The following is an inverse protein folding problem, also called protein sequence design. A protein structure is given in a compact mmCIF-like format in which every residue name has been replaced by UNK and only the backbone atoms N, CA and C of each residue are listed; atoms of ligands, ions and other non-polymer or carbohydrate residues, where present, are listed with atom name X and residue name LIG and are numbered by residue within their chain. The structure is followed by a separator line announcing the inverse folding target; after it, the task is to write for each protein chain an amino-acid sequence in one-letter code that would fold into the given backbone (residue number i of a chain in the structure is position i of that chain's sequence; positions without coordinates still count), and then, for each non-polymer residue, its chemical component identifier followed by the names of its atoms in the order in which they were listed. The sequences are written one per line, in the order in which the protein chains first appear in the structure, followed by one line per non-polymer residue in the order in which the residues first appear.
data_IF_756793666903
#
_entry.id   IF_756793666903
#
_cell.length_a   1.000
_cell.length_b   1.000
_cell.length_c   1.000
_cell.angle_alpha   90.00
_cell.angle_beta   90.00
_cell.angle_gamma   90.00
#
_symmetry.space_group_name_H-M   'P 1'
#
loop_
_entity.id
_entity.type
_entity.pdbx_description
1 polymer ?
#
# COMPACT_ATOMS: atom_id res chain seq x y z
N UNK A 1 -9.77 18.87 10.09
CA UNK A 1 -9.18 19.52 9.22
C UNK A 1 -10.25 19.65 7.92
N UNK A 2 -11.58 19.95 8.17
CA UNK A 2 -12.44 20.43 7.09
C UNK A 2 -12.37 20.61 6.29
N UNK A 3 -11.75 20.92 4.72
CA UNK A 3 -12.02 21.32 3.50
C UNK A 3 -13.29 20.98 3.11
N UNK A 4 -14.35 22.14 3.12
CA UNK A 4 -15.85 22.08 2.51
C UNK A 4 -15.22 23.33 1.26
N UNK A 5 -15.71 23.17 -0.16
CA UNK A 5 -15.55 24.11 -1.06
C UNK A 5 -14.59 24.50 -1.13
N UNK A 6 -12.94 23.78 -0.73
CA UNK A 6 -12.05 24.40 -1.32
C UNK A 6 -11.94 24.40 -3.08
N UNK A 7 -11.35 25.44 -3.02
CA UNK A 7 -11.11 26.07 -5.32
C UNK A 7 -9.86 25.56 -4.99
N UNK A 8 -9.84 25.11 -6.92
CA UNK A 8 -8.27 24.07 -6.90
C UNK A 8 -7.70 24.97 -6.50
N UNK A 9 -6.25 24.22 -6.09
CA UNK A 9 -5.22 24.60 -5.62
C UNK A 9 -4.93 24.39 -4.09
N UNK A 10 -5.85 23.91 -2.82
CA UNK A 10 -5.59 23.90 -2.02
C UNK A 10 -4.47 22.67 -1.90
N UNK A 11 -3.61 23.37 -1.00
CA UNK A 11 -2.81 22.52 -0.72
C UNK A 11 -2.25 22.05 1.00
N UNK A 12 -2.38 20.40 1.31
CA UNK A 12 -1.59 20.59 3.04
C UNK A 12 -0.54 19.14 3.05
N UNK A 13 0.66 20.74 3.25
CA UNK A 13 1.49 19.26 3.17
C UNK A 13 2.55 20.02 4.60
N UNK A 14 3.42 18.97 4.85
CA UNK A 14 4.96 19.27 5.68
C UNK A 14 3.88 19.05 7.70
N UNK A 15 2.90 18.42 7.39
CA UNK A 15 2.14 18.26 9.30
C UNK A 15 2.11 16.98 9.39
N UNK A 16 2.41 17.16 10.85
CA UNK A 16 2.06 15.52 11.71
C UNK A 16 0.52 16.06 12.06
N UNK A 17 -0.86 15.78 11.82
CA UNK A 17 -1.45 14.86 11.69
C UNK A 17 -2.26 14.25 12.98
N UNK A 18 -2.38 13.88 14.24
CA UNK A 18 -2.63 12.74 14.84
C UNK A 18 -3.61 13.18 15.86
N UNK A 19 -4.39 11.62 16.54
CA UNK A 19 -5.37 12.06 17.03
C UNK A 19 -6.61 12.31 17.30
N UNK A 20 -6.48 12.35 15.85
CA UNK A 20 -8.07 13.27 15.41
C UNK A 20 -9.54 12.15 15.37
N UNK A 21 -9.98 12.41 15.96
CA UNK A 21 -11.44 11.81 16.36
C UNK A 21 -12.60 12.10 15.61
N UNK A 22 -13.26 11.13 14.44
CA UNK A 22 -14.42 12.03 14.06
C UNK A 22 -15.30 10.38 13.63
N UNK A 23 -16.52 11.05 13.17
CA UNK A 23 -17.47 9.82 12.67
C UNK A 23 -16.66 9.15 10.91
N UNK A 24 -16.49 10.23 10.70
CA UNK A 24 -15.20 9.86 9.24
C UNK A 24 -14.64 10.99 8.85
N UNK A 25 -13.26 10.79 8.39
CA UNK A 25 -11.94 11.97 8.43
C UNK A 25 -11.55 12.51 9.63
N UNK A 26 -10.81 11.40 10.12
CA UNK A 26 -10.15 11.67 11.76
C UNK A 26 -9.01 12.87 11.52
N UNK A 27 -8.34 12.96 10.38
CA UNK A 27 -7.65 13.60 9.75
C UNK A 27 -7.98 14.98 9.45
N UNK A 28 -8.38 15.03 7.57
CA UNK A 28 -8.56 15.27 6.88
C UNK A 28 -10.12 15.04 6.12
N UNK A 29 -10.75 16.05 5.88
CA UNK A 29 -11.98 15.85 5.11
C UNK A 29 -12.23 16.43 4.37
N UNK A 30 -11.83 15.93 2.77
CA UNK A 30 -12.04 16.75 1.61
C UNK A 30 -14.23 16.32 0.78
N UNK A 31 -14.14 17.30 0.91
CA UNK A 31 -15.83 17.58 1.01
C UNK A 31 -16.74 18.22 -0.07
N UNK A 32 -17.58 17.74 -0.70
CA UNK A 32 -18.58 18.41 -1.73
C UNK A 32 -17.90 19.40 -2.77
N UNK A 33 -17.43 18.71 -3.35
CA UNK A 33 -16.79 19.19 -4.99
C UNK A 33 -15.50 19.76 -5.11
N UNK A 34 -15.03 19.29 -4.19
CA UNK A 34 -13.55 20.37 -3.47
C UNK A 34 -12.46 19.39 -4.31
N UNK A 35 -10.95 19.98 -4.60
CA UNK A 35 -9.86 19.69 -5.17
C UNK A 35 -8.61 19.72 -4.46
N UNK A 36 -7.97 19.04 -3.55
CA UNK A 36 -7.20 18.86 -2.68
C UNK A 36 -6.13 18.17 -3.07
N UNK A 37 -4.69 19.07 -2.42
CA UNK A 37 -2.97 17.90 -2.91
C UNK A 37 -2.83 17.73 -1.60
N UNK A 38 -2.43 16.67 -1.21
CA UNK A 38 -1.98 16.58 0.29
C UNK A 38 -0.72 15.50 0.28
N UNK A 39 0.56 16.04 0.80
CA UNK A 39 1.55 15.54 0.53
C UNK A 39 2.73 16.15 1.93
N UNK A 40 3.59 15.20 1.76
CA UNK A 40 4.54 15.18 3.38
C UNK A 40 4.23 15.44 4.36
N UNK A 41 3.05 14.44 4.56
CA UNK A 41 2.44 14.52 6.08
C UNK A 41 2.83 13.34 6.85
N UNK A 42 2.39 13.28 8.09
CA UNK A 42 2.43 12.20 9.03
C UNK A 42 0.88 12.32 9.44
N UNK A 43 0.17 11.30 9.20
CA UNK A 43 -0.85 11.05 9.67
C UNK A 43 -0.71 9.75 10.71
N UNK A 44 -0.70 10.36 12.50
CA UNK A 44 -0.26 9.11 13.16
C UNK A 44 -1.76 9.24 14.36
N UNK A 45 -2.06 7.39 14.71
CA UNK A 45 -2.68 7.44 15.30
C UNK A 45 -4.34 8.18 15.53
N UNK A 46 -4.70 8.46 14.40
CA UNK A 46 -5.95 8.97 14.29
C UNK A 46 -7.35 7.49 14.00
N UNK A 47 -8.32 8.08 14.96
CA UNK A 47 -9.26 6.92 15.15
C UNK A 47 -10.92 7.45 14.65
N UNK A 48 -11.76 6.75 13.95
CA UNK A 48 -12.62 7.15 13.98
C UNK A 48 -13.63 5.74 14.09
N UNK A 49 -14.66 6.77 14.27
CA UNK A 49 -15.95 5.14 14.34
C UNK A 49 -16.60 4.58 13.38
N UNK A 50 -16.62 5.10 12.41
CA UNK A 50 -16.29 4.14 10.68
C UNK A 50 -15.62 4.71 9.89
N UNK A 51 -15.12 5.33 9.23
CA UNK A 51 -14.22 5.50 7.92
C UNK A 51 -13.04 6.36 7.85
N UNK A 52 -12.23 6.08 7.72
CA UNK A 52 -11.07 7.06 6.89
C UNK A 52 -10.68 7.92 8.22
N UNK A 53 -9.78 7.44 9.37
CA UNK A 53 -9.39 7.62 9.90
C UNK A 53 -8.21 8.88 9.85
N UNK A 54 -7.68 8.85 8.69
CA UNK A 54 -6.62 9.49 8.58
C UNK A 54 -6.74 10.29 7.30
N UNK A 55 -7.67 9.97 5.81
CA UNK A 55 -7.90 10.84 5.12
C UNK A 55 -9.53 10.32 4.93
N UNK A 56 -10.49 11.64 4.45
CA UNK A 56 -11.94 10.74 3.70
C UNK A 56 -12.18 11.92 3.00
N UNK A 57 -12.23 11.29 1.24
CA UNK A 57 -12.39 12.21 -0.23
C UNK A 57 -13.85 11.64 -0.42
N UNK A 58 -14.76 12.49 -0.17
CA UNK A 58 -16.43 11.96 -0.60
C UNK A 58 -17.30 13.36 -1.31
N UNK A 59 -18.01 13.09 -2.11
CA UNK A 59 -19.04 13.60 -2.78
C UNK A 59 -18.07 14.99 -3.63
N UNK A 60 -18.35 13.71 -4.97
CA UNK A 60 -17.71 14.26 -5.96
C UNK A 60 -16.13 15.39 -6.15
N UNK A 61 -15.58 14.75 -5.08
CA UNK A 61 -13.97 15.05 -4.47
C UNK A 61 -13.18 14.89 -5.35
N UNK A 62 -12.17 15.52 -5.61
CA UNK A 62 -10.63 15.06 -6.38
C UNK A 62 -9.68 14.97 -5.49
N UNK A 63 -8.67 14.32 -4.88
CA UNK A 63 -7.28 14.55 -4.10
C UNK A 63 -6.30 13.82 -4.93
N UNK A 64 -5.30 14.38 -4.56
CA UNK A 64 -4.23 13.35 -5.10
C UNK A 64 -3.06 13.77 -4.18
N UNK A 65 -3.25 12.60 -3.38
CA UNK A 65 -2.15 11.92 -1.64
C UNK A 65 -1.02 10.99 -2.34
N UNK A 66 -0.10 12.12 -2.10
CA UNK A 66 1.41 11.81 -2.36
C UNK A 66 2.60 12.06 -1.30
N UNK A 67 3.33 11.27 -1.22
CA UNK A 67 4.69 11.13 -0.04
C UNK A 67 4.03 11.23 1.45
N UNK A 68 3.03 11.11 1.66
CA UNK A 68 2.67 10.69 3.03
C UNK A 68 2.80 9.38 3.67
N UNK A 69 2.95 9.46 5.17
CA UNK A 69 2.51 8.47 6.02
C UNK A 69 1.39 8.14 6.55
N UNK A 70 1.33 7.14 6.93
CA UNK A 70 -0.27 6.69 7.55
C UNK A 70 0.54 5.95 8.48
N UNK A 71 0.40 6.25 10.03
CA UNK A 71 0.74 4.87 10.73
C UNK A 71 -0.39 5.00 12.06
N UNK A 72 -0.64 3.47 12.30
CA UNK A 72 -1.42 2.91 13.51
C UNK A 72 -2.68 3.30 13.50
N UNK A 73 -3.17 4.28 12.30
CA UNK A 73 -4.44 5.13 12.22
C UNK A 73 -5.83 3.75 12.55
N UNK A 74 -6.74 4.02 13.28
CA UNK A 74 -7.97 2.77 13.92
C UNK A 74 -8.91 3.10 13.20
N UNK A 75 -10.02 2.59 12.42
CA UNK A 75 -11.37 2.42 12.17
C UNK A 75 -12.31 1.16 12.46
N UNK A 76 -13.52 1.53 12.31
CA UNK A 76 -14.20 0.24 12.14
C UNK A 76 -14.16 -0.66 10.28
N UNK A 77 -14.31 0.66 9.55
CA UNK A 77 -14.77 -0.07 8.46
C UNK A 77 -12.99 0.43 7.57
N UNK A 78 -12.46 1.36 7.17
CA UNK A 78 -11.85 1.81 6.31
C UNK A 78 -11.03 2.74 6.99
N UNK A 79 -9.56 2.34 7.69
CA UNK A 79 -8.72 2.96 8.33
C UNK A 79 -7.93 4.32 8.10
N UNK A 80 -7.03 4.27 7.07
CA UNK A 80 -6.25 5.04 6.49
C UNK A 80 -6.89 6.08 5.17
N UNK A 81 -7.37 5.94 4.36
CA UNK A 81 -7.85 6.90 3.29
C UNK A 81 -9.11 6.39 2.37
N UNK A 82 -10.10 7.06 2.99
CA UNK A 82 -11.74 6.38 1.99
C UNK A 82 -11.93 7.22 1.13
N UNK A 83 -12.76 6.78 -0.09
CA UNK A 83 -12.87 7.38 -1.46
C UNK A 83 -13.94 7.17 -1.68
N UNK A 84 -15.20 7.85 -1.52
CA UNK A 84 -16.63 7.42 -1.60
C UNK A 84 -17.60 8.59 -2.41
N UNK A 85 -18.69 8.19 -2.47
CA UNK A 85 -19.56 9.18 -3.32
C UNK A 85 -19.12 9.74 -4.08
N UNK A 86 -19.21 8.94 -5.48
CA UNK A 86 -18.04 9.49 -6.98
C UNK A 86 -17.33 10.26 -6.88
N UNK A 87 -15.97 10.09 -5.88
CA UNK A 87 -15.31 10.67 -5.87
C UNK A 87 -14.08 10.19 -6.38
N UNK A 88 -12.68 10.39 -6.49
CA UNK A 88 -11.34 10.43 -7.00
C UNK A 88 -10.24 10.58 -6.37
N UNK A 89 -9.41 9.89 -6.70
CA UNK A 89 -8.02 9.89 -5.90
C UNK A 89 -7.19 9.39 -6.70
N UNK A 90 -5.82 9.84 -6.48
CA UNK A 90 -4.49 9.52 -7.26
C UNK A 90 -3.49 9.25 -6.25
N UNK A 91 -3.49 8.46 -5.75
CA UNK A 91 -2.52 8.46 -4.07
C UNK A 91 -1.33 7.07 -4.59
N UNK A 92 -0.37 7.99 -4.47
CA UNK A 92 1.26 7.43 -4.97
C UNK A 92 2.10 7.46 -3.95
N UNK A 93 3.02 7.08 -3.65
CA UNK A 93 4.65 7.20 -3.11
C UNK A 93 4.29 6.85 -1.33
N UNK A 94 2.99 6.52 -1.16
CA UNK A 94 2.93 6.77 0.54
C UNK A 94 3.41 5.62 1.42
N UNK A 95 3.52 5.28 2.50
CA UNK A 95 3.88 4.79 3.31
C UNK A 95 2.23 4.21 4.21
N UNK A 96 1.73 3.10 4.37
CA UNK A 96 0.91 2.64 5.36
C UNK A 96 1.63 1.73 6.55
N UNK A 97 1.44 2.19 7.57
CA UNK A 97 2.13 1.25 8.56
C UNK A 97 1.14 0.81 9.28
N UNK A 98 1.17 -0.19 9.91
CA UNK A 98 0.60 -0.70 11.27
C UNK A 98 -1.03 -0.17 11.56
N UNK A 99 -1.76 0.29 10.35
CA UNK A 99 -3.25 1.11 10.47
C UNK A 99 -4.38 -0.53 10.45
N UNK A 100 -5.28 0.11 11.14
CA UNK A 100 -6.03 -1.39 11.55
C UNK A 100 -7.96 -0.52 11.34
N UNK A 101 -8.15 -1.80 10.48
CA UNK A 101 -9.98 -1.58 10.59
C UNK A 101 -10.41 -2.86 11.18
N UNK A 102 -11.32 -2.89 11.65
CA UNK A 102 -12.28 -4.11 12.33
C UNK A 102 -13.21 -5.01 11.03
N UNK A 103 -13.76 -3.96 9.94
CA UNK A 103 -14.64 -4.57 9.32
C UNK A 103 -13.96 -5.14 7.46
N UNK A 104 -13.80 -3.85 7.12
CA UNK A 104 -13.28 -3.47 5.42
C UNK A 104 -11.96 -3.43 5.75
N UNK A 105 -11.13 -2.32 4.67
CA UNK A 105 -9.79 -1.96 4.19
C UNK A 105 -9.14 -1.44 5.51
N UNK A 106 -8.02 -2.31 5.58
CA UNK A 106 -6.80 -1.70 6.92
C UNK A 106 -6.41 -0.41 6.50
N UNK A 107 -6.05 -0.12 5.06
CA UNK A 107 -5.87 1.48 4.71
C UNK A 107 -6.74 2.16 3.66
N UNK A 108 -6.83 1.08 2.21
CA UNK A 108 -7.58 2.01 1.44
C UNK A 108 -9.19 1.88 1.31
N UNK A 109 -10.01 2.03 1.36
CA UNK A 109 -11.36 2.14 0.85
C UNK A 109 -12.40 2.26 -0.18
N UNK A 110 -12.40 2.04 -1.19
CA UNK A 110 -13.07 2.53 -2.13
C UNK A 110 -14.32 2.10 -2.31
N UNK A 111 -15.77 3.16 -2.66
CA UNK A 111 -17.43 2.69 -2.53
C UNK A 111 -17.26 3.85 -3.83
N UNK A 112 -18.24 2.72 -4.82
CA UNK A 112 -18.96 3.86 -5.82
C UNK A 112 -18.33 4.83 -6.20
N UNK A 113 -16.84 4.84 -6.55
CA UNK A 113 -15.11 5.46 -6.41
C UNK A 113 -14.65 5.18 -7.36
N UNK A 114 -13.57 6.27 -7.92
CA UNK A 114 -12.48 5.86 -8.91
C UNK A 114 -11.20 6.14 -8.20
N UNK A 115 -10.01 5.01 -7.94
CA UNK A 115 -8.82 5.30 -7.56
C UNK A 115 -7.67 4.71 -8.76
N UNK A 116 -6.33 5.24 -8.38
CA UNK A 116 -5.49 4.87 -9.16
C UNK A 116 -4.21 4.86 -7.50
N UNK A 117 -3.82 3.53 -7.58
CA UNK A 117 -3.29 3.54 -6.34
C UNK A 117 -1.27 2.90 -7.11
N UNK A 118 -0.86 3.89 -7.16
CA UNK A 118 0.46 3.53 -7.64
C UNK A 118 1.57 3.84 -6.47
N UNK A 119 3.00 2.86 -6.54
CA UNK A 119 4.33 3.30 -5.69
C UNK A 119 3.95 3.31 -4.31
N UNK A 120 3.63 2.90 -3.43
CA UNK A 120 3.00 2.85 -2.16
C UNK A 120 3.51 1.72 -2.17
N UNK A 121 4.17 1.66 -0.23
CA UNK A 121 4.50 0.95 1.04
C UNK A 121 2.89 0.71 1.57
N UNK A 122 2.64 -0.90 2.28
CA UNK A 122 1.75 -1.47 3.16
C UNK A 122 2.56 -2.85 3.79
N UNK A 123 2.95 -2.40 4.90
CA UNK A 123 3.53 -2.79 6.15
C UNK A 123 2.12 -3.23 7.28
N UNK A 124 2.57 -4.56 7.65
CA UNK A 124 1.79 -4.59 9.30
C UNK A 124 0.47 -4.01 9.30
N UNK A 125 -0.17 -3.68 7.99
CA UNK A 125 -1.28 -3.41 8.22
C UNK A 125 -2.77 -5.11 8.51
N UNK A 126 -3.64 -4.17 9.27
CA UNK A 126 -4.56 -5.08 9.83
C UNK A 126 -5.74 -5.02 9.40
N UNK A 127 -6.55 -5.73 9.02
CA UNK A 127 -8.20 -5.75 8.33
C UNK A 127 -8.67 -7.21 9.04
N UNK A 128 -9.93 -6.68 9.48
CA UNK A 128 -11.02 -7.72 10.15
C UNK A 128 -11.32 -8.76 9.48
N UNK A 129 -12.92 -8.75 9.30
CA UNK A 129 -13.62 -9.53 8.90
C UNK A 129 -13.67 -9.89 7.18
N UNK A 130 -13.84 -8.80 6.71
CA UNK A 130 -14.20 -9.08 4.82
C UNK A 130 -12.76 -8.21 4.01
N UNK A 131 -12.18 -6.84 4.85
CA UNK A 131 -11.21 -6.26 3.85
C UNK A 131 -9.76 -6.96 3.82
N UNK A 132 -9.39 -6.35 2.74
CA UNK A 132 -7.35 -6.25 2.50
C UNK A 132 -7.12 -5.23 2.97
N UNK A 133 -6.09 -4.61 2.46
CA UNK A 133 -4.98 -3.52 2.77
C UNK A 133 -6.02 -2.40 2.00
N UNK A 134 -6.14 -2.96 0.99
CA UNK A 134 -7.26 -2.25 0.02
C UNK A 134 -8.47 -3.26 -0.49
N UNK A 135 -9.54 -2.24 -0.59
CA UNK A 135 -10.58 -2.84 -0.93
C UNK A 135 -12.04 -2.08 -1.78
N UNK A 136 -11.40 -2.04 -3.09
CA UNK A 136 -12.28 -1.25 -4.13
C UNK A 136 -14.06 -1.86 -3.92
N UNK A 137 -15.06 -1.53 -3.47
CA UNK A 137 -16.48 -1.76 -3.54
C UNK A 137 -16.92 -0.97 -4.54
N UNK A 138 -17.60 -1.89 -5.60
CA UNK A 138 -18.09 -1.47 -6.94
C UNK A 138 -17.68 -0.10 -7.52
N UNK A 139 -16.28 -0.41 -7.10
CA UNK A 139 -15.19 1.11 -7.49
C UNK A 139 -14.70 0.84 -9.09
N UNK A 140 -13.86 1.33 -9.31
CA UNK A 140 -12.75 1.42 -10.39
C UNK A 140 -11.56 1.71 -9.55
N UNK A 141 -10.91 0.45 -9.77
CA UNK A 141 -9.15 0.89 -9.09
C UNK A 141 -7.92 0.22 -10.04
N UNK A 142 -6.78 0.80 -10.27
CA UNK A 142 -6.16 0.84 -11.09
C UNK A 142 -4.64 0.80 -10.13
N UNK A 143 -4.09 -0.47 -9.63
CA UNK A 143 -3.32 -0.17 -8.64
C UNK A 143 -2.33 -1.64 -9.18
N UNK A 144 -0.50 -0.27 -8.68
CA UNK A 144 0.44 -1.11 -9.79
C UNK A 144 2.00 -0.15 -8.87
N UNK A 145 3.13 -1.07 -9.58
CA UNK A 145 4.11 -1.04 -8.41
C UNK A 145 4.13 -1.13 -6.91
N UNK A 146 3.38 -1.84 -6.24
CA UNK A 146 3.23 -1.07 -5.15
C UNK A 146 3.36 -2.76 -4.22
N UNK A 147 4.16 -2.37 -2.95
CA UNK A 147 4.96 -3.51 -2.26
C UNK A 147 4.00 -3.77 -1.15
N UNK A 148 3.39 -5.24 -1.20
CA UNK A 148 2.59 -5.27 0.37
C UNK A 148 3.28 -6.42 1.46
N UNK A 149 3.46 -6.14 2.28
CA UNK A 149 4.70 -7.40 3.41
C UNK A 149 3.73 -7.00 4.49
N UNK A 150 3.93 -8.56 5.11
CA UNK A 150 2.74 -8.66 6.68
C UNK A 150 1.73 -8.35 6.51
N UNK A 151 1.01 -7.68 5.84
CA UNK A 151 -0.40 -7.35 5.69
C UNK A 151 -1.14 -8.56 6.47
N UNK A 152 -2.32 -8.75 6.90
CA UNK A 152 -2.97 -9.43 7.68
C UNK A 152 -4.16 -9.01 7.56
N UNK A 153 -5.29 -10.64 6.82
CA UNK A 153 -6.65 -10.58 6.90
C UNK A 153 -7.09 -11.86 7.46
N UNK A 154 -7.78 -11.92 8.39
CA UNK A 154 -8.05 -13.26 9.17
C UNK A 154 -9.48 -14.41 8.06
N UNK A 155 -10.00 -13.47 7.16
CA UNK A 155 -11.37 -14.28 6.54
C UNK A 155 -11.43 -13.27 5.27
N UNK A 156 -10.43 -12.22 4.43
CA UNK A 156 -10.56 -11.91 3.24
C UNK A 156 -9.23 -12.20 2.51
N UNK A 157 -8.83 -11.32 1.73
CA UNK A 157 -7.35 -11.33 1.13
C UNK A 157 -6.62 -10.07 2.18
N UNK A 158 -5.30 -10.14 2.10
CA UNK A 158 -4.76 -9.56 2.75
C UNK A 158 -4.26 -8.44 2.35
N UNK A 159 -4.15 -8.43 1.06
CA UNK A 159 -3.51 -7.35 0.77
C UNK A 159 -4.90 -6.94 -0.54
N UNK A 160 -5.91 -7.12 -1.42
CA UNK A 160 -6.64 -6.78 -2.77
C UNK A 160 -7.72 -7.43 -2.57
N UNK A 161 -9.20 -6.42 -1.91
CA UNK A 161 -10.05 -7.37 -1.82
C UNK A 161 -10.84 -6.76 -3.03
N UNK A 162 -11.78 -6.97 -4.14
CA UNK A 162 -12.34 -6.67 -4.35
C UNK A 162 -13.37 -7.13 -4.96
N UNK A 163 -14.89 -6.26 -5.29
CA UNK A 163 -16.03 -6.41 -6.55
C UNK A 163 -16.16 -5.65 -7.61
N UNK A 164 -15.57 -4.71 -7.76
CA UNK A 164 -15.74 -4.06 -8.66
C UNK A 164 -14.70 -4.23 -10.16
N UNK A 165 -14.23 -3.31 -10.78
CA UNK A 165 -13.60 -3.28 -12.11
C UNK A 165 -12.04 -3.03 -11.75
N UNK A 166 -11.10 -4.13 -11.47
CA UNK A 166 -9.88 -3.64 -10.81
C UNK A 166 -8.67 -4.30 -11.82
N UNK A 167 -7.85 -3.59 -12.43
CA UNK A 167 -6.40 -3.78 -12.87
C UNK A 167 -5.59 -3.78 -11.16
N UNK A 168 -4.53 -4.87 -11.51
CA UNK A 168 -3.54 -4.62 -11.01
C UNK A 168 -2.19 -5.43 -11.07
N UNK A 169 -1.57 -4.80 -11.46
CA UNK A 169 -0.11 -5.30 -11.72
C UNK A 169 1.09 -5.09 -11.60
N UNK A 170 2.33 -5.50 -12.14
CA UNK A 170 3.68 -4.70 -11.06
C UNK A 170 3.35 -4.43 -9.34
N UNK A 171 2.65 -5.37 -8.58
CA UNK A 171 2.48 -5.50 -7.07
C UNK A 171 3.27 -6.39 -6.86
N UNK A 172 4.03 -5.88 -5.61
CA UNK A 172 5.02 -7.20 -4.87
C UNK A 172 4.34 -7.33 -3.23
N UNK A 173 3.67 -8.87 -3.53
CA UNK A 173 3.33 -9.41 -2.25
C UNK A 173 4.00 -10.32 -1.42
N UNK A 174 4.39 -10.30 -0.24
CA UNK A 174 5.57 -11.06 0.51
C UNK A 174 4.96 -11.22 2.04
N UNK A 175 4.84 -12.36 2.19
CA UNK A 175 4.55 -12.62 3.96
C UNK A 175 3.52 -12.19 4.13
N UNK A 176 2.28 -12.12 3.57
CA UNK A 176 1.21 -12.22 4.08
C UNK A 176 0.19 -12.92 4.35
N UNK A 177 -0.17 -12.87 5.63
CA UNK A 177 -0.95 -13.58 6.88
C UNK A 177 -2.50 -13.94 6.08
N UNK A 178 -2.91 -13.79 4.98
CA UNK A 178 -3.87 -14.52 4.20
C UNK A 178 -3.98 -14.42 2.65
N UNK A 179 -4.74 -15.04 2.03
CA UNK A 179 -4.57 -14.46 0.85
C UNK A 179 -4.39 -13.41 -0.24
N UNK A 180 -3.62 -13.29 -0.79
CA UNK A 180 -2.67 -11.95 -0.73
C UNK A 180 -3.42 -10.88 -1.89
N UNK A 181 -4.49 -11.97 -2.72
CA UNK A 181 -5.05 -11.20 -3.51
C UNK A 181 -6.49 -11.80 -3.52
N UNK A 182 -7.90 -11.28 -3.57
CA UNK A 182 -8.93 -11.62 -4.21
C UNK A 182 -9.83 -10.72 -4.98
N UNK A 183 -9.85 -11.63 -5.97
CA UNK A 183 -10.87 -10.20 -7.58
C UNK A 183 -11.86 -11.42 -7.71
N UNK A 184 -13.14 -10.28 -8.42
CA UNK A 184 -13.86 -11.06 -8.77
C UNK A 184 -13.77 -10.96 -10.70
N UNK A 185 -12.67 -10.16 -11.10
CA UNK A 185 -12.34 -10.49 -12.11
C UNK A 185 -10.54 -10.73 -12.55
N UNK A 186 -10.10 -11.27 -12.97
CA UNK A 186 -8.60 -11.24 -13.56
C UNK A 186 -7.84 -10.72 -14.69
N UNK A 187 -8.99 -10.26 -15.05
CA UNK A 187 -8.93 -8.74 -16.57
C UNK A 187 -7.56 -7.43 -15.81
N UNK A 188 -7.02 -7.68 -16.16
CA UNK A 188 -5.57 -6.73 -16.22
C UNK A 188 -5.06 -7.16 -14.69
N UNK A 189 -4.90 -8.15 -14.59
CA UNK A 189 -4.33 -8.68 -13.43
C UNK A 189 -2.86 -9.62 -14.43
N UNK A 190 -1.91 -9.26 -14.05
CA UNK A 190 -0.26 -9.24 -14.88
C UNK A 190 0.69 -8.96 -14.35
N UNK A 191 1.94 -9.46 -14.07
CA UNK A 191 3.37 -8.71 -13.86
C UNK A 191 3.25 -8.72 -12.24
N UNK A 192 2.33 -9.56 -11.36
CA UNK A 192 2.72 -9.70 -9.88
C UNK A 192 3.37 -10.62 -9.59
N UNK A 193 4.41 -10.40 -8.69
CA UNK A 193 5.12 -11.14 -7.90
C UNK A 193 4.73 -11.69 -6.21
N UNK A 194 4.98 -12.50 -6.08
CA UNK A 194 4.29 -13.39 -4.72
C UNK A 194 5.52 -13.60 -4.19
N UNK A 195 5.36 -14.10 -2.69
CA UNK A 195 6.71 -14.99 -2.11
C UNK A 195 5.89 -14.73 -0.65
N UNK A 196 6.18 -16.09 0.18
CA UNK A 196 5.74 -16.64 1.25
C UNK A 196 5.21 -16.05 1.48
N UNK A 197 3.38 -15.60 1.06
CA UNK A 197 2.20 -15.70 1.57
C UNK A 197 1.67 -16.70 1.66
N UNK A 198 0.61 -16.83 2.93
CA UNK A 198 -0.01 -17.82 3.31
C UNK A 198 -0.87 -18.35 2.13
N UNK A 199 -1.70 -17.89 1.39
CA UNK A 199 -1.86 -18.08 -0.60
C UNK A 199 -1.87 -16.70 -1.46
N UNK A 200 -1.11 -17.25 -2.30
CA UNK A 200 -1.13 -16.13 -3.18
C UNK A 200 -2.55 -15.19 -3.43
N UNK A 201 -2.86 -16.03 -4.12
CA UNK A 201 -4.33 -15.41 -4.92
C UNK A 201 -5.60 -16.65 -4.49
N UNK A 202 -6.85 -15.74 -4.19
CA UNK A 202 -7.99 -16.55 -3.74
C UNK A 202 -8.31 -17.48 -5.28
N UNK A 203 -9.57 -17.68 -4.91
CA UNK A 203 -10.38 -18.12 -6.16
C UNK A 203 -10.73 -17.48 -7.24
N UNK A 204 -10.23 -17.61 -8.55
CA UNK A 204 -10.29 -17.67 -9.71
C UNK A 204 -9.51 -16.62 -10.76
N UNK A 205 -8.47 -16.03 -10.08
CA UNK A 205 -7.40 -16.15 -10.95
C UNK A 205 -5.84 -16.97 -10.65
N UNK A 206 -5.49 -17.07 -11.70
CA UNK A 206 -4.36 -18.48 -12.01
C UNK A 206 -3.24 -17.18 -11.60
N UNK A 207 -2.48 -17.28 -10.37
CA UNK A 207 -1.12 -16.80 -9.70
C UNK A 207 -0.46 -16.62 -10.59
N UNK A 208 0.26 -17.65 -11.26
CA UNK A 208 1.38 -17.85 -12.14
C UNK A 208 1.02 -18.37 -13.10
N UNK A 209 2.22 -18.24 -14.12
CA UNK A 209 2.46 -18.53 -15.47
C UNK A 209 1.54 -18.25 -16.40
N UNK A 210 0.47 -17.14 -16.45
CA UNK A 210 0.09 -16.83 -17.97
C UNK A 210 0.36 -15.71 -18.46
N UNK A 211 0.25 -14.84 -16.95
CA UNK A 211 0.22 -13.00 -17.24
C UNK A 211 1.45 -12.50 -16.90
N UNK A 212 3.35 -13.32 -16.63
CA UNK A 212 3.96 -12.55 -15.83
C UNK A 212 3.69 -12.72 -14.41
N UNK A 213 2.83 -13.07 -13.79
CA UNK A 213 2.65 -13.86 -12.51
C UNK A 213 3.94 -14.31 -11.92
N UNK A 214 4.63 -14.12 -11.11
CA UNK A 214 5.54 -15.46 -10.51
C UNK A 214 5.49 -14.97 -9.04
N UNK A 215 5.73 -16.65 -8.43
CA UNK A 215 5.99 -17.08 -7.23
C UNK A 215 7.31 -17.51 -7.07
N UNK A 216 8.27 -16.35 -6.42
CA UNK A 216 9.85 -16.23 -6.64
C UNK A 216 10.12 -15.89 -5.34
N UNK A 217 11.03 -16.10 -4.67
CA UNK A 217 11.67 -15.45 -3.72
C UNK A 217 12.38 -13.76 -4.45
N UNK A 218 11.83 -12.74 -3.79
CA UNK A 218 11.51 -11.08 -3.78
C UNK A 218 13.19 -10.69 -3.56
N UNK A 219 13.37 -11.85 -2.33
CA UNK A 219 14.84 -11.13 -1.74
C UNK A 219 14.79 -10.09 -1.35
N UNK A 220 13.09 -9.39 -0.34
CA UNK A 220 12.75 -8.46 0.63
C UNK A 220 13.99 -8.16 1.89
N UNK A 221 14.56 -7.13 1.78
CA UNK A 221 16.08 -6.79 2.80
C UNK A 221 15.57 -7.16 4.09
N UNK A 222 15.14 -6.54 4.66
CA UNK A 222 14.58 -6.81 6.14
C UNK A 222 13.31 -6.27 6.90
N UNK A 223 12.26 -7.29 5.92
CA UNK A 223 10.64 -6.84 6.11
C UNK A 223 10.43 -6.35 7.69
N UNK A 224 11.48 -7.21 8.52
CA UNK A 224 10.41 -7.04 10.08
C UNK A 224 11.62 -5.85 10.17
N UNK A 225 12.39 -5.10 10.01
CA UNK A 225 12.76 -3.57 10.36
C UNK A 225 12.06 -2.67 9.66
N UNK A 226 11.04 -3.36 8.52
CA UNK A 226 10.22 -2.16 7.79
C UNK A 226 11.35 -2.02 6.91
N UNK A 227 12.12 -2.63 6.33
CA UNK A 227 12.92 -2.32 5.27
C UNK A 227 12.28 -2.84 3.94
N UNK A 228 11.69 -2.61 3.22
CA UNK A 228 11.10 -2.82 1.97
C UNK A 228 11.53 -3.03 0.71
N UNK A 229 12.62 -2.56 1.22
CA UNK A 229 13.75 -2.80 -0.16
C UNK A 229 14.25 -4.24 -0.36
N UNK A 230 14.18 -4.41 -1.86
CA UNK A 230 14.86 -5.59 -2.12
C UNK A 230 16.47 -5.31 -3.14
N UNK A 231 16.88 -6.59 -2.46
CA UNK A 231 18.56 -6.59 -2.86
C UNK A 231 18.67 -6.10 -4.62
N UNK A 232 19.87 -5.41 -4.89
CA UNK A 232 20.36 -5.77 -6.17
C UNK A 232 20.25 -6.92 -6.79
N UNK A 233 20.25 -8.28 -6.53
CA UNK A 233 19.65 -9.41 -7.21
C UNK A 233 18.48 -9.62 -7.24
N UNK A 234 17.49 -9.18 -6.99
CA UNK A 234 16.29 -9.38 -6.61
C UNK A 234 15.48 -9.55 -7.96
N UNK A 235 14.32 -10.83 -8.79
CA UNK A 235 14.02 -11.10 -9.64
C UNK A 235 13.23 -9.29 -10.08
N UNK A 236 12.76 -8.41 -8.95
CA UNK A 236 12.03 -7.59 -8.81
C UNK A 236 12.20 -6.59 -10.02
N UNK A 237 13.73 -6.98 -10.17
CA UNK A 237 14.87 -5.42 -10.50
C UNK A 237 15.28 -6.18 -12.01
N UNK A 238 14.61 -7.12 -12.18
CA UNK A 238 15.48 -7.79 -13.93
C UNK A 238 14.60 -8.46 -14.41
N UNK A 239 13.50 -9.04 -13.71
CA UNK A 239 12.31 -10.13 -14.28
C UNK A 239 11.92 -9.71 -15.59
N UNK A 240 10.55 -10.26 -16.35
CA UNK A 240 10.35 -10.49 -17.30
C UNK A 240 9.14 -9.10 -17.34
N UNK A 241 8.94 -8.75 -16.34
CA UNK A 241 7.92 -7.37 -16.22
C UNK A 241 8.69 -6.23 -15.90
N UNK A 242 10.50 -6.07 -15.88
CA UNK A 242 10.70 -5.25 -15.12
C UNK A 242 10.51 -4.29 -13.96
N UNK A 243 10.24 -3.46 -13.49
CA UNK A 243 9.99 -2.92 -11.82
C UNK A 243 9.26 -3.65 -11.27
N UNK A 244 8.64 -4.42 -10.28
CA UNK A 244 7.78 -4.66 -10.06
C UNK A 244 7.73 -4.42 -8.10
N UNK A 245 6.60 -3.80 -7.76
CA UNK A 245 6.57 -3.81 -6.49
C UNK A 245 7.41 -2.87 -5.25
N UNK A 246 8.49 -1.75 -5.86
CA UNK A 246 9.62 -1.03 -4.82
C UNK A 246 10.16 -0.07 -5.65
N UNK A 247 10.50 1.05 -4.96
CA UNK A 247 11.24 1.90 -5.69
C UNK A 247 13.05 1.63 -5.98
N UNK A 248 13.43 1.73 -6.39
CA UNK A 248 15.07 0.76 -7.03
C UNK A 248 15.97 1.85 -5.66
N UNK A 249 15.62 2.94 -5.84
CA UNK A 249 16.26 3.93 -4.92
C UNK A 249 17.24 3.55 -3.73
N UNK A 250 16.36 2.41 -2.99
CA UNK A 250 16.97 1.99 -1.88
C UNK A 250 17.45 0.43 -2.16
N UNK A 251 18.88 0.03 -2.56
CA UNK A 251 18.81 -1.62 -2.02
C UNK A 251 18.74 -1.32 -0.35
N UNK A 252 19.35 -3.23 -0.67
CA UNK A 252 19.49 -3.25 0.87
C UNK A 252 20.48 -2.66 1.86
N UNK A 253 20.44 -1.65 2.37
CA UNK A 253 21.02 -0.49 2.97
C UNK A 253 22.20 -1.83 4.19
N UNK A 254 21.56 -3.02 4.52
CA UNK A 254 22.34 -3.67 4.97
C UNK A 254 23.29 -4.92 3.61
N UNK A 255 23.40 -4.91 2.93
CA UNK A 255 23.97 -5.37 1.35
C UNK A 255 25.33 -4.31 1.96
N UNK A 256 25.98 -3.66 2.39
CA UNK A 256 27.10 -3.46 2.98
C UNK A 256 27.89 -4.54 3.54
N UNK A 257 28.20 -5.26 2.47
CA UNK A 257 28.89 -6.02 2.98
C UNK A 257 30.14 -5.87 3.90
N UNK A 258 29.71 -6.13 5.64
CA UNK A 258 30.56 -5.80 6.17
C UNK A 258 31.94 -5.55 6.29
N UNK A 259 32.76 -4.72 5.91
CA UNK A 259 34.11 -4.82 6.03
C UNK A 259 34.74 -5.49 7.01
N UNK A 260 35.43 -6.52 6.56
CA UNK A 260 35.94 -7.40 7.90
C UNK A 260 36.78 -6.50 8.30
N UNK A 261 37.13 -5.97 9.44
CA UNK A 261 38.63 -4.75 9.45
C UNK A 261 39.58 -5.47 9.43
N UNK A 262 39.93 -4.82 7.89
CA UNK A 262 41.38 -5.90 7.19
C UNK A 262 42.81 -5.29 8.01
N UNK A 263 43.34 -5.62 8.77
CA UNK A 263 44.51 -5.48 9.18
C UNK A 263 45.26 -5.18 8.00
N UNK A 264 46.82 -4.44 7.99
CA UNK A 264 47.41 -4.22 6.69
C UNK A 264 48.55 -5.33 6.80
N UNK A 265 48.18 -6.39 8.13
CA UNK A 265 49.28 -7.89 7.78
C UNK A 265 48.32 -9.08 7.22
N UNK A 266 47.12 -8.87 7.08
CA UNK A 266 46.14 -9.72 6.16
C UNK A 266 46.10 -9.74 4.69
N UNK A 267 46.11 -8.27 4.13
CA UNK A 267 46.85 -7.89 2.90
C UNK A 267 47.95 -8.69 2.45
N UNK A 268 49.19 -7.84 3.44
CA UNK A 268 50.15 -8.46 3.22
C UNK A 268 50.34 -10.01 2.54
N UNK A 269 49.77 -10.51 3.37
CA UNK A 269 49.71 -12.17 3.51
C UNK A 269 48.85 -12.69 2.36
N UNK A 270 48.06 -11.72 1.30
CA UNK A 270 47.70 -12.07 0.25
C UNK A 270 48.16 -12.08 -1.57
N UNK A 271 49.39 -11.11 -0.96
CA UNK A 271 50.05 -10.62 -2.18
C UNK A 271 51.63 -11.10 -2.29
N UNK A 272 52.09 -11.65 -0.84
CA UNK A 272 53.39 -12.18 -0.56
C UNK A 272 54.04 -13.04 -1.32
#
# INVERSE_FOLDING_TARGET
MNCEQCESGTVINGFTITRGGSYTGGGVRVFDNSDVEIYDNIFLANVTDFEGAGITVQRMSRSFIHDNEFRNNVSFRTSAITVIVNSSAQITGNFFLRNRSADLASCIGVNASSVDIGWNRFVDNHSGNHGGTIDPYNSSATIYNNTFIRNLSPSGASCIRSTGSVSAHNNLFAHNGGPAVSLADCTGFSCNYFYDNIQDVGSGCDPIGVNGNLNIDTMVCNPGANNCAVSMHSPCLTGPCGLVGVNPEYGCIDDVVPSEPTSWGSLKALYG
#
